data_IF_069529133304
#
_entry.id   IF_069529133304
#
_cell.length_a   1.000
_cell.length_b   1.000
_cell.length_c   1.000
_cell.angle_alpha   90.00
_cell.angle_beta   90.00
_cell.angle_gamma   90.00
#
_symmetry.space_group_name_H-M   'P 1'
#
loop_
_entity.id
_entity.type
_entity.pdbx_description
1 polymer ?
#
# COMPACT_ATOMS: atom_id res chain seq x y z
N UNK A 1 -4.44 44.07 -24.85
CA UNK A 1 -3.62 43.09 -25.07
C UNK A 1 -3.68 41.97 -23.77
N UNK A 2 -3.03 42.59 -22.43
CA UNK A 2 -3.05 41.40 -21.02
C UNK A 2 -4.25 41.27 -21.10
N UNK A 3 -5.52 41.71 -21.08
CA UNK A 3 -6.72 41.07 -20.87
C UNK A 3 -7.64 39.94 -21.51
N UNK A 4 -6.87 39.91 -23.22
CA UNK A 4 -7.32 39.26 -23.88
C UNK A 4 -6.46 37.83 -24.22
N UNK A 5 -4.97 38.07 -23.85
CA UNK A 5 -4.31 36.87 -22.90
C UNK A 5 -4.37 36.07 -21.81
N UNK A 6 -4.85 36.96 -20.99
CA UNK A 6 -5.22 36.05 -19.58
C UNK A 6 -6.60 35.04 -19.61
N UNK A 7 -7.66 36.08 -20.51
CA UNK A 7 -8.99 34.99 -20.91
C UNK A 7 -8.62 33.97 -21.87
N UNK A 8 -7.68 33.75 -22.62
CA UNK A 8 -7.31 32.82 -23.69
C UNK A 8 -6.52 31.91 -22.82
N UNK A 9 -5.84 32.14 -21.79
CA UNK A 9 -5.06 31.46 -20.85
C UNK A 9 -6.28 30.60 -20.29
N UNK A 10 -6.74 31.30 -19.50
CA UNK A 10 -8.43 30.88 -18.55
C UNK A 10 -9.11 29.86 -19.65
N UNK A 11 -9.53 29.93 -20.45
CA UNK A 11 -9.88 29.45 -21.58
C UNK A 11 -9.50 27.80 -21.92
N UNK A 12 -8.29 28.10 -22.43
CA UNK A 12 -7.13 27.09 -22.39
C UNK A 12 -6.67 25.81 -20.94
N UNK A 13 -7.15 26.70 -19.12
CA UNK A 13 -7.29 25.85 -18.80
C UNK A 13 -8.17 25.26 -18.80
N UNK A 14 -8.80 25.92 -18.82
CA UNK A 14 -10.99 25.49 -18.50
C UNK A 14 -10.89 23.86 -19.51
N UNK A 15 -10.21 24.00 -20.40
CA UNK A 15 -10.20 23.10 -21.18
C UNK A 15 -9.14 21.72 -21.15
N UNK A 16 -8.58 21.92 -19.68
CA UNK A 16 -7.75 20.53 -19.37
C UNK A 16 -8.86 19.67 -19.50
N UNK A 17 -8.25 18.31 -20.02
CA UNK A 17 -9.93 17.20 -20.08
C UNK A 17 -9.77 17.16 -18.73
N UNK A 18 -11.55 16.74 -18.50
CA UNK A 18 -11.47 16.51 -17.04
C UNK A 18 -11.43 14.24 -16.94
N UNK A 19 -10.88 13.75 -17.98
CA UNK A 19 -10.03 12.97 -17.93
C UNK A 19 -8.85 12.75 -17.71
N UNK A 20 -8.17 13.66 -17.75
CA UNK A 20 -6.36 13.76 -17.34
C UNK A 20 -6.69 13.84 -15.79
N UNK A 21 -7.24 14.97 -15.65
CA UNK A 21 -7.24 15.15 -13.51
C UNK A 21 -7.97 13.93 -13.31
N UNK A 22 -8.71 12.96 -13.55
CA UNK A 22 -9.49 11.73 -13.07
C UNK A 22 -8.35 11.32 -13.37
N UNK A 23 -7.55 10.70 -14.39
CA UNK A 23 -6.09 9.77 -14.25
C UNK A 23 -4.93 10.25 -13.53
N UNK A 24 -4.34 11.54 -13.38
CA UNK A 24 -3.65 12.11 -12.24
C UNK A 24 -3.94 11.45 -11.21
N UNK A 25 -5.16 11.76 -10.72
CA UNK A 25 -5.80 11.46 -9.22
C UNK A 25 -5.45 10.10 -8.76
N UNK A 26 -6.23 9.03 -9.84
CA UNK A 26 -5.69 7.64 -9.99
C UNK A 26 -4.23 7.28 -9.87
N UNK A 27 -3.49 7.40 -10.29
CA UNK A 27 -1.89 7.52 -10.38
C UNK A 27 -1.48 7.89 -9.03
N UNK A 28 -1.86 9.10 -8.54
CA UNK A 28 -1.49 9.37 -6.96
C UNK A 28 -1.87 8.36 -5.94
N UNK A 29 -3.29 7.87 -5.84
CA UNK A 29 -4.11 6.68 -5.15
C UNK A 29 -3.32 5.62 -5.28
N UNK A 30 -2.40 4.86 -6.83
CA UNK A 30 -1.68 3.42 -6.99
C UNK A 30 -0.37 4.14 -6.44
N UNK A 31 0.29 4.68 -6.12
CA UNK A 31 1.20 5.41 -5.97
C UNK A 31 1.58 5.91 -4.07
N UNK A 32 0.61 5.71 -3.74
CA UNK A 32 0.01 6.10 -2.26
C UNK A 32 0.16 4.63 -1.63
N UNK A 33 -0.76 3.80 -2.33
CA UNK A 33 -0.54 2.50 -1.86
C UNK A 33 0.67 1.99 -2.35
N UNK A 34 1.93 1.83 -2.81
CA UNK A 34 3.38 1.70 -2.86
C UNK A 34 3.93 2.27 -2.08
N UNK A 35 3.89 2.94 -1.65
CA UNK A 35 4.29 3.94 -0.35
C UNK A 35 4.49 2.75 0.79
N UNK A 36 2.74 2.40 1.32
CA UNK A 36 2.68 1.87 2.24
C UNK A 36 3.18 0.58 2.33
N UNK A 37 2.69 -0.23 1.13
CA UNK A 37 3.64 -1.40 1.25
C UNK A 37 4.77 -1.62 1.01
N UNK A 38 5.52 -0.86 0.69
CA UNK A 38 7.04 -0.45 1.03
C UNK A 38 7.72 -0.66 2.42
N UNK A 39 6.85 0.54 2.93
CA UNK A 39 7.21 0.64 4.71
C UNK A 39 6.33 -0.48 5.44
N UNK A 40 5.40 -1.58 4.67
CA UNK A 40 5.07 -2.44 5.57
C UNK A 40 5.85 -3.53 4.96
N UNK A 41 7.08 -3.68 4.32
CA UNK A 41 7.83 -4.78 3.85
C UNK A 41 9.34 -4.67 4.39
N UNK A 42 9.65 -3.20 4.80
CA UNK A 42 10.58 -3.10 5.36
C UNK A 42 10.31 -2.95 7.18
N UNK A 43 9.60 -2.62 7.48
CA UNK A 43 8.98 -2.95 8.98
C UNK A 43 9.18 -4.41 8.94
N UNK A 44 8.20 -5.28 8.30
CA UNK A 44 8.10 -6.89 8.60
C UNK A 44 9.67 -7.54 8.54
N UNK A 45 10.09 -7.10 7.26
CA UNK A 45 12.13 -7.69 7.92
C UNK A 45 12.49 -6.85 8.96
N UNK A 46 12.66 -6.02 9.36
CA UNK A 46 12.83 -5.33 10.96
C UNK A 46 12.17 -6.35 11.82
N UNK A 47 11.05 -6.78 11.46
CA UNK A 47 10.23 -7.95 12.93
C UNK A 47 11.25 -8.91 12.70
N UNK A 48 11.62 -9.64 11.46
CA UNK A 48 12.11 -11.11 11.16
C UNK A 48 13.83 -10.71 12.14
N UNK A 49 14.62 -9.76 11.16
CA UNK A 49 16.10 -9.31 11.70
C UNK A 49 16.34 -9.04 12.80
N UNK A 50 15.58 -8.48 13.66
CA UNK A 50 16.09 -7.77 14.82
C UNK A 50 15.49 -8.09 15.86
N UNK A 51 14.48 -9.25 15.74
CA UNK A 51 13.83 -9.53 16.87
C UNK A 51 13.17 -8.38 17.82
N UNK A 52 12.36 -7.54 17.29
CA UNK A 52 12.10 -6.05 18.45
C UNK A 52 10.57 -6.90 18.73
N UNK A 53 10.11 -6.90 19.64
CA UNK A 53 9.07 -7.32 20.35
C UNK A 53 7.87 -6.53 20.54
N UNK A 54 8.05 -4.75 19.98
CA UNK A 54 7.90 -3.70 20.84
C UNK A 54 6.89 -3.25 19.61
N UNK A 55 5.86 -1.36 20.24
CA UNK A 55 4.94 -1.46 19.41
C UNK A 55 5.41 -0.25 18.45
N UNK A 56 6.45 0.26 18.12
CA UNK A 56 7.08 1.37 17.48
C UNK A 56 7.15 0.62 15.69
N UNK A 57 6.57 -0.13 15.27
CA UNK A 57 6.67 -0.57 14.10
C UNK A 57 5.24 -1.47 13.79
N UNK A 58 4.25 -1.23 13.72
CA UNK A 58 2.65 -0.92 13.17
C UNK A 58 3.59 -0.28 11.93
N UNK A 59 2.64 -1.29 10.58
CA UNK A 59 2.61 -1.64 9.58
C UNK A 59 1.46 -0.11 9.33
N UNK A 60 2.11 0.50 8.35
CA UNK A 60 1.36 1.59 7.57
C UNK A 60 0.30 1.25 6.89
N UNK A 61 -0.97 1.35 7.14
CA UNK A 61 -2.37 0.97 6.33
C UNK A 61 -3.47 2.14 5.93
N UNK A 62 -2.83 3.27 6.29
CA UNK A 62 -3.51 4.86 5.86
C UNK A 62 -3.84 4.51 4.34
N UNK A 63 -2.80 4.69 3.75
CA UNK A 63 -3.25 4.95 2.09
C UNK A 63 -4.23 3.82 1.33
N UNK A 64 -4.06 2.71 2.23
CA UNK A 64 -4.90 1.81 1.99
C UNK A 64 -6.31 1.81 2.80
N UNK A 65 -6.54 2.22 3.50
CA UNK A 65 -7.91 2.86 4.02
C UNK A 65 -8.38 3.77 2.96
N UNK A 66 -7.85 5.05 2.82
CA UNK A 66 -8.29 6.02 2.51
C UNK A 66 -7.80 5.90 0.64
N UNK A 67 -7.34 5.10 0.17
CA UNK A 67 -6.62 5.48 -1.65
C UNK A 67 -7.55 4.04 -2.50
N UNK A 68 -7.47 3.01 -1.42
CA UNK A 68 -8.77 1.52 -2.21
C UNK A 68 -9.69 1.99 -2.43
N UNK A 69 -10.63 2.30 -1.62
CA UNK A 69 -12.05 2.96 -1.92
C UNK A 69 -12.41 4.07 -3.05
N UNK A 70 -11.28 4.62 -2.98
CA UNK A 70 -11.27 5.47 -4.71
C UNK A 70 -11.29 4.57 -5.32
N UNK A 71 -10.41 3.93 -5.68
CA UNK A 71 -9.50 3.32 -6.78
C UNK A 71 -11.11 2.37 -6.99
N UNK A 72 -11.68 1.56 -6.10
CA UNK A 72 -12.66 0.63 -6.42
C UNK A 72 -13.91 1.68 -7.10
N UNK A 73 -14.43 2.89 -6.51
CA UNK A 73 -15.18 3.41 -6.64
C UNK A 73 -15.41 4.11 -8.19
N UNK A 74 -13.98 4.16 -8.56
CA UNK A 74 -13.85 4.65 -10.06
C UNK A 74 -13.37 3.33 -11.11
N UNK A 75 -13.48 2.62 -10.61
CA UNK A 75 -13.66 1.27 -11.49
C UNK A 75 -12.19 1.01 -11.77
N UNK A 76 -10.88 1.34 -10.95
CA UNK A 76 -9.94 1.07 -11.79
C UNK A 76 -9.24 -0.20 -11.24
N UNK A 77 -10.09 -0.79 -10.53
CA UNK A 77 -9.51 -2.43 -9.81
C UNK A 77 -10.47 -3.60 -10.19
N UNK A 78 -9.40 -4.44 -10.67
CA UNK A 78 -10.10 -5.69 -11.56
C UNK A 78 -10.26 -6.55 -9.96
N UNK A 79 -11.42 -8.03 -10.01
CA UNK A 79 -11.68 -8.07 -9.21
C UNK A 79 -10.25 -9.38 -8.43
N UNK A 80 -9.51 -9.93 -9.37
CA UNK A 80 -8.70 -10.50 -9.49
C UNK A 80 -7.16 -9.45 -8.13
N UNK A 81 -7.28 -8.17 -8.65
CA UNK A 81 -6.52 -7.64 -8.43
C UNK A 81 -7.16 -7.04 -6.75
N UNK A 82 -8.44 -7.05 -6.48
CA UNK A 82 -8.84 -6.62 -5.07
C UNK A 82 -8.68 -7.74 -3.97
N UNK A 83 -8.40 -9.20 -4.75
CA UNK A 83 -8.23 -9.96 -3.57
C UNK A 83 -6.52 -10.34 -3.47
N UNK A 84 -5.54 -10.21 -4.63
CA UNK A 84 -4.06 -9.70 -4.43
C UNK A 84 -4.30 -8.70 -3.00
N UNK A 85 -4.59 -7.36 -3.20
CA UNK A 85 -4.17 -6.07 -2.65
C UNK A 85 -4.70 -6.40 -1.29
N UNK A 86 -5.82 -7.08 -1.07
CA UNK A 86 -7.00 -7.27 -0.03
C UNK A 86 -5.81 -8.44 1.03
N UNK A 87 -5.47 -9.75 0.55
CA UNK A 87 -4.83 -10.28 1.47
C UNK A 87 -3.36 -9.55 2.20
N UNK A 88 -2.79 -8.83 1.30
CA UNK A 88 -1.60 -8.03 1.37
C UNK A 88 -2.08 -7.46 2.93
N UNK A 89 -2.93 -6.73 2.30
CA UNK A 89 -3.33 -5.66 3.86
C UNK A 89 -4.02 -5.95 4.83
N UNK A 90 -4.61 -7.45 4.99
CA UNK A 90 -5.34 -7.78 5.65
C UNK A 90 -4.54 -8.49 6.19
N UNK A 91 -3.26 -9.05 5.79
CA UNK A 91 -2.25 -9.76 6.78
C UNK A 91 -1.53 -8.56 7.88
N UNK A 92 -1.43 -7.55 6.89
CA UNK A 92 -0.32 -6.48 7.70
C UNK A 92 -1.35 -5.92 8.78
N UNK A 93 -2.91 -5.52 8.96
CA UNK A 93 -3.78 -5.17 9.85
C UNK A 93 -3.37 -6.72 10.43
N UNK A 94 -3.56 -8.01 10.53
CA UNK A 94 -3.21 -9.09 11.38
C UNK A 94 -2.18 -8.93 12.23
N UNK A 95 -1.06 -8.22 11.59
CA UNK A 95 0.23 -8.17 12.54
C UNK A 95 0.43 -7.44 12.99
N UNK A 96 -0.58 -6.12 13.06
CA UNK A 96 -0.58 -4.73 13.95
C UNK A 96 -1.46 -5.13 14.98
N UNK A 97 -1.96 -5.72 14.75
CA UNK A 97 -3.66 -6.56 15.83
C UNK A 97 -2.73 -7.56 16.90
N UNK A 98 -1.88 -8.26 16.39
CA UNK A 98 -0.85 -8.90 17.02
C UNK A 98 0.29 -8.70 17.97
N UNK A 99 0.70 -7.16 17.43
CA UNK A 99 1.58 -6.34 17.61
C UNK A 99 1.15 -6.16 19.10
N UNK A 100 -0.14 -5.20 19.07
CA UNK A 100 -1.06 -4.48 19.95
C UNK A 100 -1.14 -5.95 21.16
N UNK A 101 -1.71 -7.21 20.88
CA UNK A 101 -1.78 -8.30 21.87
C UNK A 101 -0.14 -8.31 22.51
N UNK A 102 1.00 -8.60 21.95
CA UNK A 102 1.46 -8.74 22.39
C UNK A 102 2.45 -7.25 23.47
N UNK A 103 1.83 -6.07 23.26
CA UNK A 103 2.10 -5.29 24.04
C UNK A 103 1.40 -5.17 25.01
N UNK A 104 0.36 -5.52 25.28
CA UNK A 104 -0.86 -6.10 26.51
C UNK A 104 -0.40 -7.12 27.11
N UNK A 105 0.28 -8.02 26.51
CA UNK A 105 0.89 -9.55 27.28
C UNK A 105 2.25 -8.78 28.20
N UNK A 106 3.14 -8.04 27.35
CA UNK A 106 4.50 -7.64 27.88
C UNK A 106 3.66 -6.51 29.31
N UNK A 107 2.66 -5.58 29.21
CA UNK A 107 2.39 -4.89 30.33
C UNK A 107 1.87 -6.30 31.32
N UNK A 108 1.55 -7.10 31.00
CA UNK A 108 1.12 -8.03 32.20
C UNK A 108 1.88 -9.15 33.06
N UNK A 109 3.16 -9.48 32.38
CA UNK A 109 3.91 -9.70 32.58
C UNK A 109 3.96 -11.51 32.51
N UNK A 110 3.37 -11.50 31.09
CA UNK A 110 3.39 -12.88 30.65
C UNK A 110 3.96 -13.37 29.15
N UNK A 111 5.36 -13.87 30.21
CA UNK A 111 6.72 -13.94 28.95
C UNK A 111 6.48 -15.11 27.87
N UNK A 112 5.41 -16.15 28.87
CA UNK A 112 5.32 -17.32 27.64
C UNK A 112 4.56 -16.96 26.46
N UNK A 113 2.96 -16.34 27.01
CA UNK A 113 2.18 -15.46 25.77
C UNK A 113 3.13 -14.95 24.92
N UNK A 114 3.63 -13.96 25.39
CA UNK A 114 4.63 -12.87 25.04
C UNK A 114 5.31 -13.80 23.84
N UNK A 115 5.84 -14.86 24.15
CA UNK A 115 6.88 -15.47 23.25
C UNK A 115 6.05 -16.05 22.05
N UNK A 116 4.36 -16.47 22.47
CA UNK A 116 4.28 -17.46 21.41
C UNK A 116 3.43 -16.52 20.25
N UNK A 117 3.25 -15.16 20.88
CA UNK A 117 2.20 -14.30 19.68
C UNK A 117 3.56 -13.93 19.07
N UNK A 118 5.03 -13.59 19.53
CA UNK A 118 6.22 -12.73 18.78
C UNK A 118 6.09 -14.13 17.51
N UNK A 119 6.47 -15.31 17.99
CA UNK A 119 6.41 -16.56 17.28
C UNK A 119 5.45 -16.43 15.65
N UNK A 120 4.25 -16.34 16.35
CA UNK A 120 2.69 -16.09 15.49
C UNK A 120 3.30 -15.06 14.30
N UNK A 121 3.59 -13.73 15.33
CA UNK A 121 3.56 -12.44 14.16
C UNK A 121 5.06 -12.62 13.50
N UNK A 122 5.99 -13.66 13.87
CA UNK A 122 7.54 -13.39 12.84
C UNK A 122 6.76 -14.49 11.56
N UNK A 123 6.04 -16.21 11.72
CA UNK A 123 5.54 -16.49 10.74
C UNK A 123 4.14 -15.47 9.67
N UNK A 124 3.69 -15.03 9.98
CA UNK A 124 2.71 -13.83 8.93
C UNK A 124 3.57 -12.95 8.64
N UNK A 125 4.58 -12.50 9.34
CA UNK A 125 5.42 -11.71 8.63
C UNK A 125 6.22 -12.22 7.04
N UNK A 126 6.81 -13.78 7.62
CA UNK A 126 7.30 -13.92 6.29
C UNK A 126 6.49 -14.44 5.51
N UNK A 127 4.81 -14.97 5.89
CA UNK A 127 3.85 -14.77 4.74
C UNK A 127 3.62 -13.79 3.85
N UNK A 128 3.86 -12.86 4.47
CA UNK A 128 3.62 -11.53 3.81
C UNK A 128 4.97 -11.09 2.89
N UNK A 129 6.51 -11.50 3.08
CA UNK A 129 6.99 -10.90 2.31
C UNK A 129 8.15 -12.36 1.87
N UNK A 130 7.84 -13.10 2.39
CA UNK A 130 8.70 -14.02 1.45
C UNK A 130 7.99 -15.64 1.19
N UNK A 131 8.76 -16.00 -0.28
CA UNK A 131 7.92 -16.31 -1.35
C UNK A 131 7.24 -17.86 -0.38
N UNK A 132 6.76 -18.84 -0.51
CA UNK A 132 6.31 -20.47 -0.07
C UNK A 132 5.66 -21.11 -1.53
N UNK A 133 6.40 -22.22 -1.26
CA UNK A 133 6.29 -23.52 -2.23
C UNK A 133 5.90 -23.25 -3.45
N UNK A 134 6.97 -22.20 -3.91
CA UNK A 134 6.68 -21.80 -5.35
C UNK A 134 5.93 -20.55 -5.87
N UNK A 135 5.29 -20.35 -5.26
CA UNK A 135 4.23 -19.05 -5.14
C UNK A 135 5.37 -17.80 -4.71
N UNK A 136 5.07 -16.48 -5.62
CA UNK A 136 5.27 -15.22 -5.04
C UNK A 136 4.76 -14.97 -3.39
N UNK A 137 5.82 -14.13 -2.74
CA UNK A 137 5.19 -13.85 -1.84
C UNK A 137 3.94 -12.51 -1.63
N UNK A 138 2.74 -12.67 -1.08
CA UNK A 138 1.78 -11.28 -1.35
C UNK A 138 2.39 -10.18 -1.32
N UNK A 139 3.44 -9.98 -0.73
CA UNK A 139 3.77 -8.77 -1.01
C UNK A 139 4.60 -8.27 -2.23
N UNK A 140 4.95 -9.17 -3.32
CA UNK A 140 5.45 -9.43 -4.73
C UNK A 140 4.20 -9.18 -5.72
N UNK A 141 3.07 -10.21 -5.03
CA UNK A 141 2.22 -10.34 -6.19
C UNK A 141 1.65 -8.92 -6.29
N UNK A 142 1.13 -8.25 -4.79
CA UNK A 142 0.45 -7.07 -4.76
C UNK A 142 1.33 -6.14 -5.65
N UNK A 143 2.73 -6.35 -5.25
CA UNK A 143 3.34 -5.11 -5.71
C UNK A 143 3.37 -5.16 -7.23
N UNK A 144 3.98 -6.05 -8.07
CA UNK A 144 3.61 -6.19 -9.47
C UNK A 144 2.17 -5.68 -9.86
N UNK A 145 0.80 -5.94 -9.19
CA UNK A 145 -0.13 -5.44 -10.04
C UNK A 145 0.21 -3.87 -9.73
N UNK A 146 0.20 -3.11 -8.76
CA UNK A 146 0.44 -1.94 -8.37
C UNK A 146 1.55 -1.35 -9.49
N UNK A 147 2.51 -1.53 -9.45
CA UNK A 147 3.63 -1.58 -10.46
C UNK A 147 3.18 -1.16 -12.04
N UNK A 148 2.35 -1.98 -12.20
CA UNK A 148 1.39 -2.36 -13.48
C UNK A 148 0.62 -0.96 -13.78
N UNK A 149 -0.13 -1.00 -13.05
CA UNK A 149 -0.77 0.63 -12.63
C UNK A 149 -0.14 1.61 -12.69
N UNK A 150 0.65 2.02 -12.06
CA UNK A 150 1.61 2.94 -12.44
C UNK A 150 2.41 3.27 -13.36
N UNK A 151 3.42 2.13 -13.85
CA UNK A 151 3.76 2.28 -15.34
C UNK A 151 3.49 2.49 -16.36
N UNK A 152 2.25 1.71 -16.79
CA UNK A 152 1.06 1.49 -17.93
C UNK A 152 1.54 2.75 -18.94
N UNK A 153 0.98 2.50 -19.75
CA UNK A 153 2.03 3.13 -20.77
C UNK A 153 1.08 4.48 -21.72
N UNK A 154 -0.34 4.38 -20.89
CA UNK A 154 -1.45 5.70 -21.02
C UNK A 154 -1.00 6.89 -20.01
N UNK A 155 -0.11 6.48 -19.03
CA UNK A 155 0.81 7.35 -18.23
C UNK A 155 1.99 8.14 -18.75
N UNK A 156 2.25 8.20 -20.08
CA UNK A 156 3.71 8.02 -20.59
C UNK A 156 3.66 9.12 -21.81
N UNK A 157 2.04 9.83 -21.86
CA UNK A 157 2.12 10.63 -23.05
C UNK A 157 2.77 12.49 -22.74
N UNK A 158 4.04 12.38 -22.38
CA UNK A 158 4.92 13.69 -22.55
C UNK A 158 6.21 13.50 -22.02
N UNK A 159 7.48 12.14 -22.86
CA UNK A 159 8.24 11.65 -23.08
C UNK A 159 8.91 12.36 -24.51
N UNK A 160 8.23 12.90 -25.34
CA UNK A 160 8.59 13.50 -26.79
C UNK A 160 7.92 14.56 -26.15
N UNK A 161 8.44 15.50 -26.18
CA UNK A 161 8.49 16.67 -26.72
C UNK A 161 9.39 17.41 -26.59
#
# INVERSE_FOLDING_TARGET
>A
MKELFLILVGFLLGMIPPWFMRKRRLRTHWCALRADMEQCNEKAKKLLNDNIMSPLYRLPLIAYQVSFPVLLADGAVEEKEVLSIGRFFNLAEELNRGLDNAADMLKAGNDEKLQQEFNRNCLKAKALIEPNDGQDSLYTEARRIIDSKISARWWQFRKHS
#
